data_IF_303202040537
#
_entry.id   IF_303202040537
#
_cell.length_a   1.000
_cell.length_b   1.000
_cell.length_c   1.000
_cell.angle_alpha   90.00
_cell.angle_beta   90.00
_cell.angle_gamma   90.00
#
_symmetry.space_group_name_H-M   'P 1'
#
loop_
_entity.id
_entity.type
_entity.pdbx_description
1 polymer ?
#
# COMPACT_ATOMS: atom_id res chain seq x y z
N UNK A 1 2.71 -19.00 25.10
CA UNK A 1 3.48 -20.16 24.04
C UNK A 1 4.59 -18.96 22.98
N UNK A 2 5.36 -19.73 22.87
CA UNK A 2 6.76 -18.78 22.01
C UNK A 2 5.86 -18.98 20.39
N UNK A 3 5.87 -17.67 19.83
CA UNK A 3 5.07 -18.03 18.30
C UNK A 3 6.50 -17.02 17.54
N UNK A 4 6.64 -17.83 16.10
CA UNK A 4 7.38 -17.05 15.26
C UNK A 4 6.97 -15.81 14.87
N UNK A 5 7.73 -14.49 14.82
CA UNK A 5 7.77 -13.12 14.71
C UNK A 5 8.61 -12.73 14.00
N UNK A 6 8.17 -11.44 13.09
CA UNK A 6 8.70 -10.77 12.07
C UNK A 6 8.56 -9.58 12.30
N UNK A 7 9.09 -8.45 11.87
CA UNK A 7 9.01 -7.45 11.34
C UNK A 7 9.67 -6.78 9.63
N UNK A 8 8.81 -6.44 8.82
CA UNK A 8 9.32 -6.52 7.42
C UNK A 8 8.57 -5.25 7.17
N UNK A 9 10.13 -4.71 6.98
CA UNK A 9 10.02 -3.31 5.83
C UNK A 9 9.25 -3.38 4.26
N UNK A 10 8.20 -3.33 4.03
CA UNK A 10 8.03 -3.09 2.63
C UNK A 10 7.94 -1.89 1.62
N UNK A 11 8.56 -2.10 0.29
CA UNK A 11 8.79 -1.23 -0.73
C UNK A 11 9.61 -0.66 -0.59
N UNK A 12 10.91 -1.31 0.16
CA UNK A 12 12.51 -1.09 0.61
C UNK A 12 13.15 -2.38 0.34
N UNK A 13 14.59 -2.21 -0.32
CA UNK A 13 15.52 -3.24 -0.06
C UNK A 13 16.72 -2.55 1.23
N UNK A 14 16.43 -1.51 2.00
CA UNK A 14 16.84 -1.34 2.67
C UNK A 14 16.15 -1.06 4.40
N UNK A 15 16.60 -1.71 5.78
CA UNK A 15 16.31 -1.42 6.65
C UNK A 15 15.74 -0.08 7.06
N UNK A 16 14.52 0.10 7.64
CA UNK A 16 13.49 1.13 7.91
C UNK A 16 13.51 2.02 7.12
N UNK A 17 13.23 2.12 6.32
CA UNK A 17 13.10 2.80 5.21
C UNK A 17 11.87 2.63 4.05
N UNK A 18 10.95 1.45 4.40
CA UNK A 18 9.27 1.19 3.89
C UNK A 18 8.75 1.17 4.44
N UNK A 19 7.10 0.98 4.51
CA UNK A 19 6.40 0.47 5.19
C UNK A 19 6.54 -0.75 5.87
N UNK A 20 6.63 -0.53 7.40
CA UNK A 20 6.61 -1.63 8.63
C UNK A 20 5.39 -2.63 8.64
N UNK A 21 5.74 -3.76 8.20
CA UNK A 21 3.73 -4.98 8.92
C UNK A 21 4.47 -6.01 9.52
N UNK A 22 4.23 -5.91 11.28
CA UNK A 22 4.62 -7.05 12.05
C UNK A 22 3.88 -8.32 11.84
N UNK A 23 4.47 -9.56 11.21
CA UNK A 23 4.13 -10.80 10.66
C UNK A 23 4.45 -11.77 11.93
N UNK A 24 3.51 -12.24 12.26
CA UNK A 24 2.68 -13.49 13.58
C UNK A 24 3.07 -14.41 12.07
N UNK A 25 4.10 -15.98 12.15
CA UNK A 25 4.30 -17.08 11.60
C UNK A 25 3.15 -18.06 11.88
N UNK A 26 3.25 -18.00 13.27
CA UNK A 26 2.38 -19.15 13.77
C UNK A 26 1.00 -19.00 14.72
N UNK A 27 0.07 -18.47 13.92
CA UNK A 27 -1.05 -17.66 14.67
C UNK A 27 -1.91 -18.70 15.00
N UNK A 28 -2.13 -19.89 14.10
CA UNK A 28 -3.04 -21.20 14.52
C UNK A 28 -3.31 -21.22 16.41
N UNK A 29 -4.44 -21.18 16.66
CA UNK A 29 -5.58 -21.10 17.68
C UNK A 29 -5.33 -20.30 18.75
N UNK A 30 -5.19 -18.71 17.98
CA UNK A 30 -5.16 -17.50 18.56
C UNK A 30 -6.35 -17.02 18.08
N UNK A 31 -7.25 -16.65 19.20
CA UNK A 31 -8.95 -16.06 18.74
C UNK A 31 -8.36 -14.61 18.46
N UNK A 32 -9.71 -14.06 18.09
CA UNK A 32 -9.50 -12.67 17.09
C UNK A 32 -9.50 -11.60 17.78
N UNK A 33 -9.89 -12.04 19.79
CA UNK A 33 -9.36 -10.82 20.55
C UNK A 33 -8.02 -11.10 20.59
N UNK A 34 -7.16 -11.97 20.57
CA UNK A 34 -6.26 -12.10 20.99
C UNK A 34 -5.33 -11.36 19.85
N UNK A 35 -5.68 -11.27 18.79
CA UNK A 35 -5.38 -11.31 17.54
C UNK A 35 -5.52 -9.09 17.36
N UNK A 36 -6.64 -8.79 17.55
CA UNK A 36 -6.78 -7.75 17.92
C UNK A 36 -5.92 -7.07 19.46
N UNK A 37 -5.67 -8.13 20.76
CA UNK A 37 -4.86 -7.39 20.95
C UNK A 37 -3.27 -7.04 21.05
N UNK A 38 -3.02 -7.86 20.06
CA UNK A 38 -1.58 -8.18 19.57
C UNK A 38 -1.27 -6.87 18.76
N UNK A 39 -2.04 -6.67 17.98
CA UNK A 39 -1.93 -5.44 16.69
C UNK A 39 -2.24 -4.64 17.42
N UNK A 40 -3.26 -3.86 18.58
CA UNK A 40 -2.62 -2.87 19.61
C UNK A 40 -1.14 -2.52 20.27
N UNK A 41 -0.84 -3.67 20.70
CA UNK A 41 0.46 -3.34 21.29
C UNK A 41 1.54 -3.35 20.21
N UNK A 42 1.53 -3.67 19.31
CA UNK A 42 2.61 -3.70 18.30
C UNK A 42 2.55 -2.36 17.53
N UNK A 43 1.62 -1.79 17.90
CA UNK A 43 0.98 -0.34 17.69
C UNK A 43 1.37 -0.02 16.27
N UNK A 44 1.74 -0.74 14.87
CA UNK A 44 2.07 -0.64 13.43
C UNK A 44 0.75 -0.56 12.83
N UNK A 45 1.12 0.40 11.70
CA UNK A 45 -0.45 0.18 10.64
C UNK A 45 -1.23 -1.06 10.74
N UNK A 46 -0.41 -2.11 10.44
CA UNK A 46 -0.96 -3.36 10.12
C UNK A 46 -0.07 -4.64 10.95
N UNK A 47 -0.66 -5.46 11.22
CA UNK A 47 -0.10 -6.85 12.05
C UNK A 47 -0.89 -7.68 11.46
N UNK A 48 -0.34 -8.77 10.77
CA UNK A 48 -0.58 -10.01 10.12
C UNK A 48 -0.27 -11.48 10.88
N UNK A 49 -1.50 -12.38 10.84
CA UNK A 49 -1.49 -13.56 11.17
C UNK A 49 -1.54 -14.91 10.11
N UNK A 50 -0.27 -15.56 10.26
CA UNK A 50 -0.27 -16.58 9.38
C UNK A 50 -0.94 -17.53 9.61
N UNK A 51 -1.68 -18.29 8.97
CA UNK A 51 -2.84 -18.95 9.55
C UNK A 51 -3.02 -20.68 8.30
N UNK A 52 -2.79 -21.71 8.35
CA UNK A 52 -3.24 -22.91 7.24
C UNK A 52 -4.60 -22.53 6.45
N UNK A 53 -4.52 -22.75 5.43
CA UNK A 53 -5.08 -22.63 4.28
C UNK A 53 -6.35 -23.09 4.63
N UNK A 54 -7.96 -22.44 4.64
CA UNK A 54 -8.77 -23.65 4.43
C UNK A 54 -9.65 -23.96 3.25
N UNK A 55 -8.85 -23.90 2.36
CA UNK A 55 -8.75 -24.51 0.73
C UNK A 55 -7.40 -24.83 0.52
N UNK A 56 -7.76 -26.14 -0.48
CA UNK A 56 -6.78 -26.60 -1.66
C UNK A 56 -6.06 -25.32 -2.56
N UNK A 57 -6.96 -24.63 -2.99
CA UNK A 57 -6.32 -23.26 -3.95
C UNK A 57 -5.17 -22.77 -3.35
N UNK A 58 -5.06 -22.43 -2.03
CA UNK A 58 -4.27 -21.51 -1.13
C UNK A 58 -3.07 -21.69 -0.84
N UNK A 59 -2.07 -21.06 -0.76
CA UNK A 59 -0.65 -21.26 0.16
C UNK A 59 -0.68 -21.66 1.21
N UNK A 60 -1.31 -19.97 1.55
CA UNK A 60 -1.72 -20.13 3.19
C UNK A 60 -2.91 -18.88 3.23
N UNK A 61 -3.28 -19.00 4.95
CA UNK A 61 -4.02 -18.36 4.60
C UNK A 61 -3.81 -16.42 5.82
N UNK A 62 -3.91 -15.64 5.78
CA UNK A 62 -3.90 -14.34 6.07
C UNK A 62 -4.49 -14.09 6.80
N UNK A 63 -4.56 -13.11 8.07
CA UNK A 63 -5.47 -12.14 8.68
C UNK A 63 -4.95 -10.51 9.13
N UNK A 64 -5.27 -9.66 8.54
CA UNK A 64 -5.05 -8.53 8.43
C UNK A 64 -5.41 -7.54 9.81
N UNK A 65 -4.84 -6.81 10.75
CA UNK A 65 -5.23 -6.10 11.99
C UNK A 65 -4.90 -4.95 12.11
N UNK A 66 -5.25 -3.56 12.15
CA UNK A 66 -5.20 -2.29 12.05
C UNK A 66 -4.58 -2.42 13.68
N UNK A 67 -4.56 -1.32 14.75
CA UNK A 67 -4.40 -1.25 15.92
C UNK A 67 -6.06 -1.16 16.48
N UNK A 68 -7.10 -1.11 15.38
CA UNK A 68 -8.80 -0.69 15.86
C UNK A 68 -9.38 -2.30 15.87
N UNK A 69 -8.85 -2.40 14.33
CA UNK A 69 -9.74 -3.25 13.73
C UNK A 69 -9.80 -4.34 12.28
N UNK A 70 -10.05 -5.43 12.68
CA UNK A 70 -9.45 -6.30 11.11
C UNK A 70 -10.23 -5.64 9.41
N UNK A 71 -8.78 -5.80 8.70
CA UNK A 71 -9.21 -6.23 7.49
C UNK A 71 -9.48 -6.41 6.50
N UNK A 72 -10.20 -6.86 5.73
CA UNK A 72 -10.37 -7.88 4.55
C UNK A 72 -9.32 -7.90 3.76
N UNK A 73 -8.50 -7.14 3.58
CA UNK A 73 -7.33 -6.96 2.59
C UNK A 73 -6.68 -5.71 3.32
N UNK A 74 -5.41 -6.00 2.80
CA UNK A 74 -4.27 -4.62 2.70
C UNK A 74 -2.64 -5.09 1.64
N UNK A 75 -2.34 -4.10 0.95
CA UNK A 75 -1.46 -4.31 0.30
C UNK A 75 -0.14 -4.51 0.75
N UNK A 76 0.07 -3.41 1.28
CA UNK A 76 1.70 -3.93 2.02
C UNK A 76 2.04 -5.03 2.78
N UNK A 77 0.45 -5.58 3.77
CA UNK A 77 0.85 -6.73 4.59
C UNK A 77 0.85 -7.56 3.97
N UNK A 78 0.00 -7.83 2.71
CA UNK A 78 0.04 -9.17 2.40
C UNK A 78 1.72 -9.53 1.66
N UNK A 79 2.38 -8.39 0.92
CA UNK A 79 3.65 -8.59 0.02
C UNK A 79 4.94 -8.96 1.51
N UNK A 80 4.68 -8.25 2.36
CA UNK A 80 5.30 -8.16 3.80
C UNK A 80 5.27 -10.07 4.60
N UNK A 81 3.80 -10.03 4.34
CA UNK A 81 3.70 -11.36 5.18
C UNK A 81 4.22 -12.54 3.95
N UNK A 82 3.81 -12.39 2.77
CA UNK A 82 4.54 -13.20 1.65
C UNK A 82 5.86 -13.69 1.66
N UNK A 83 7.11 -12.15 1.96
CA UNK A 83 7.97 -12.36 2.05
C UNK A 83 8.29 -12.98 3.36
N UNK A 84 7.93 -12.58 4.58
CA UNK A 84 8.37 -13.15 5.88
C UNK A 84 7.80 -15.16 5.79
N UNK A 85 6.74 -15.19 5.08
CA UNK A 85 6.53 -16.63 4.85
C UNK A 85 7.82 -17.25 4.16
N UNK A 86 7.80 -16.73 2.79
CA UNK A 86 8.74 -17.61 1.99
C UNK A 86 10.14 -17.68 2.48
N UNK A 87 11.04 -16.50 3.44
CA UNK A 87 12.37 -16.20 4.26
C UNK A 87 12.47 -17.65 4.90
N UNK A 88 10.88 -17.84 5.73
CA UNK A 88 11.19 -18.64 6.82
C UNK A 88 10.75 -20.19 6.64
N UNK A 89 10.83 -20.39 5.01
CA UNK A 89 10.51 -22.11 4.20
C UNK A 89 9.25 -22.30 4.49
N UNK A 90 8.28 -21.34 4.91
CA UNK A 90 6.67 -22.23 5.21
C UNK A 90 6.58 -22.60 3.84
N UNK A 91 6.21 -21.87 2.99
CA UNK A 91 5.87 -22.39 1.62
C UNK A 91 7.02 -22.36 0.41
N UNK A 92 6.79 -22.97 -0.70
CA UNK A 92 7.18 -22.52 -1.94
C UNK A 92 6.57 -22.12 -3.07
N UNK A 93 7.20 -21.51 -3.52
CA UNK A 93 6.15 -20.96 -4.54
C UNK A 93 5.97 -21.54 -5.78
N UNK A 94 4.64 -21.63 -5.99
CA UNK A 94 4.36 -22.12 -7.53
C UNK A 94 5.44 -21.93 -8.66
N UNK A 95 4.79 -22.74 -10.01
CA UNK A 95 4.91 -23.06 -10.99
C UNK A 95 5.38 -21.49 -11.68
N UNK A 96 6.37 -20.52 -12.17
CA UNK A 96 5.99 -19.50 -12.92
C UNK A 96 5.96 -18.41 -11.74
N UNK A 97 6.44 -18.30 -10.28
CA UNK A 97 6.94 -17.42 -9.00
C UNK A 97 5.52 -17.46 -8.75
N UNK A 98 4.61 -17.76 -8.33
CA UNK A 98 3.04 -17.47 -8.02
C UNK A 98 2.76 -17.92 -6.54
N UNK A 99 2.29 -17.27 -5.82
CA UNK A 99 1.81 -17.43 -4.55
C UNK A 99 0.44 -17.52 -4.46
N UNK A 100 -0.48 -17.88 -3.67
CA UNK A 100 -1.80 -17.16 -3.39
C UNK A 100 -2.18 -17.40 -1.86
N UNK A 101 -2.58 -16.38 -1.75
CA UNK A 101 -3.48 -15.65 -0.31
C UNK A 101 -4.86 -16.42 0.10
N UNK A 102 -5.05 -16.74 0.58
CA UNK A 102 -6.43 -16.95 0.96
C UNK A 102 -7.06 -15.56 2.11
N UNK A 103 -7.54 -14.64 2.36
CA UNK A 103 -7.90 -13.47 3.02
C UNK A 103 -9.54 -13.29 3.07
N UNK A 104 -9.71 -12.24 3.74
CA UNK A 104 -11.36 -11.65 4.08
C UNK A 104 -12.07 -11.26 2.64
N UNK A 105 -10.78 -10.99 1.49
CA UNK A 105 -11.99 -10.62 -0.14
C UNK A 105 -12.12 -11.96 -0.89
N UNK A 106 -11.19 -13.47 -0.26
CA UNK A 106 -11.03 -14.34 -1.08
C UNK A 106 -9.35 -15.08 -1.23
N UNK A 107 -8.99 -15.30 -2.65
CA UNK A 107 -7.74 -15.81 -3.14
C UNK A 107 -7.08 -14.09 -3.52
N UNK A 108 -6.31 -14.09 -3.32
CA UNK A 108 -4.95 -13.24 -3.87
C UNK A 108 -4.02 -13.91 -4.68
N UNK A 109 -3.84 -13.53 -5.98
CA UNK A 109 -2.28 -14.12 -6.36
C UNK A 109 -1.61 -13.23 -6.07
N UNK A 110 -0.31 -13.60 -5.99
CA UNK A 110 1.09 -12.60 -5.94
C UNK A 110 2.04 -13.11 -6.74
N UNK A 111 2.85 -12.64 -7.66
CA UNK A 111 4.06 -12.83 -8.40
C UNK A 111 5.30 -12.46 -7.30
N UNK A 112 6.16 -13.36 -7.39
CA UNK A 112 7.59 -13.39 -7.28
C UNK A 112 8.74 -13.55 -8.46
N UNK A 113 9.10 -12.64 -7.81
CA UNK A 113 10.51 -12.02 -8.87
C UNK A 113 11.94 -12.39 -8.04
N UNK A 114 12.80 -13.47 -8.06
CA UNK A 114 13.64 -13.64 -8.06
C UNK A 114 14.63 -12.85 -8.50
N UNK A 115 15.63 -12.31 -7.87
CA UNK A 115 16.78 -11.40 -8.25
C UNK A 115 17.75 -11.68 -7.49
N UNK A 116 19.41 -11.29 -8.26
CA UNK A 116 20.52 -11.66 -6.87
C UNK A 116 20.44 -10.96 -5.77
N UNK A 117 20.46 -11.14 -4.87
CA UNK A 117 20.55 -10.11 -3.58
C UNK A 117 19.03 -9.33 -3.28
N UNK A 118 17.74 -9.78 -4.30
CA UNK A 118 16.34 -9.03 -3.91
C UNK A 118 15.26 -10.02 -4.18
N UNK A 119 14.22 -9.63 -3.61
CA UNK A 119 13.77 -10.90 -3.90
C UNK A 119 12.10 -9.40 -4.62
N UNK A 120 11.74 -9.14 -5.53
CA UNK A 120 10.20 -8.41 -5.71
C UNK A 120 9.06 -9.59 -5.79
N UNK A 121 8.23 -8.80 -4.99
CA UNK A 121 6.62 -9.67 -4.73
C UNK A 121 5.77 -8.34 -5.20
N UNK A 122 4.64 -8.78 -6.19
CA UNK A 122 3.60 -7.74 -7.08
C UNK A 122 2.46 -8.75 -6.52
N UNK A 123 0.99 -8.08 -7.08
CA UNK A 123 -0.21 -8.52 -6.94
C UNK A 123 -0.84 -7.34 -8.12
N UNK A 124 -1.80 -7.61 -8.53
CA UNK A 124 -2.74 -7.01 -9.35
C UNK A 124 -3.76 -6.44 -8.45
N UNK A 125 -4.03 -5.31 -8.84
CA UNK A 125 -5.25 -4.63 -8.48
C UNK A 125 -6.81 -5.04 -9.13
N UNK A 126 -7.98 -4.66 -7.93
CA UNK A 126 -8.64 -4.92 -8.30
C UNK A 126 -9.21 -3.88 -9.68
N UNK A 127 -10.29 -4.06 -10.13
CA UNK A 127 -10.36 -2.85 -11.39
C UNK A 127 -10.93 -1.55 -10.90
N UNK A 128 -10.18 -0.44 -11.11
CA UNK A 128 -10.40 0.94 -10.47
C UNK A 128 -11.65 1.38 -11.11
N UNK A 129 -12.61 2.20 -10.07
CA UNK A 129 -13.96 2.96 -10.34
C UNK A 129 -13.44 4.35 -10.32
N UNK A 130 -13.78 4.95 -11.33
CA UNK A 130 -12.53 6.38 -11.34
C UNK A 130 -14.47 7.62 -11.09
N UNK A 131 -14.69 8.75 -10.61
CA UNK A 131 -15.47 9.60 -10.32
C UNK A 131 -14.52 10.90 -10.50
N UNK A 132 -15.61 12.11 -10.80
CA UNK A 132 -14.80 13.52 -10.73
C UNK A 132 -14.75 13.97 -9.76
N UNK A 133 -13.51 14.66 -9.57
CA UNK A 133 -14.16 15.47 -7.89
C UNK A 133 -15.00 16.39 -8.23
N UNK A 134 -15.74 16.63 -7.26
CA UNK A 134 -16.76 17.98 -8.07
C UNK A 134 -15.81 19.42 -7.43
N UNK A 135 -16.06 20.60 -7.97
CA UNK A 135 -15.47 21.88 -8.07
C UNK A 135 -15.53 22.46 -7.37
N UNK A 136 -16.39 22.15 -6.30
CA UNK A 136 -16.48 22.50 -4.91
C UNK A 136 -15.54 22.13 -3.93
N UNK A 137 -15.29 21.16 -4.13
CA UNK A 137 -14.78 20.07 -3.27
C UNK A 137 -12.83 20.14 -3.98
N UNK A 138 -12.73 20.45 -4.96
CA UNK A 138 -11.57 20.86 -5.40
C UNK A 138 -11.14 22.46 -5.11
N UNK A 139 -11.91 23.14 -4.58
CA UNK A 139 -11.46 24.34 -4.14
C UNK A 139 -11.21 24.34 -2.29
N UNK A 140 -12.05 23.37 -2.07
CA UNK A 140 -11.83 23.12 -0.14
C UNK A 140 -10.57 22.23 -0.37
N UNK A 141 -10.22 21.36 -1.19
CA UNK A 141 -9.15 20.60 -1.01
C UNK A 141 -7.71 21.17 -1.67
N UNK A 142 -7.57 22.37 -2.31
CA UNK A 142 -7.01 23.29 -2.50
C UNK A 142 -6.90 24.54 -1.31
N UNK A 143 -7.88 24.54 -0.65
CA UNK A 143 -7.46 25.58 0.60
C UNK A 143 -6.66 24.53 1.95
N UNK A 144 -6.88 22.91 1.92
CA UNK A 144 -6.33 21.80 3.12
C UNK A 144 -5.07 21.80 2.61
N UNK A 145 -4.73 21.32 1.59
CA UNK A 145 -3.42 21.58 0.68
C UNK A 145 -2.13 22.45 0.86
N UNK A 146 -2.95 24.00 0.49
CA UNK A 146 -2.18 25.43 0.84
C UNK A 146 -1.65 25.60 -0.51
N UNK A 147 -1.96 25.04 -1.73
CA UNK A 147 -1.47 25.44 -2.78
C UNK A 147 -2.42 24.68 -3.99
N UNK A 148 -2.62 25.79 -5.25
CA UNK A 148 -3.17 24.87 -6.83
C UNK A 148 -2.99 23.40 -6.39
N UNK A 149 -3.78 22.60 -6.87
CA UNK A 149 -3.94 21.16 -8.34
C UNK A 149 -3.65 21.53 -9.73
N UNK A 150 -3.22 20.88 -10.17
CA UNK A 150 -2.87 20.74 -11.79
C UNK A 150 -4.12 20.40 -12.00
N UNK A 151 -5.39 21.91 -12.38
CA UNK A 151 -6.10 22.07 -13.50
C UNK A 151 -6.30 21.05 -14.83
N UNK A 152 -5.07 20.91 -15.60
CA UNK A 152 -5.22 19.82 -16.57
C UNK A 152 -5.83 18.63 -16.44
N UNK A 153 -5.30 18.03 -15.26
CA UNK A 153 -5.77 16.85 -14.74
C UNK A 153 -6.54 16.70 -13.43
N UNK A 154 -7.89 17.32 -14.00
CA UNK A 154 -8.75 17.70 -12.65
C UNK A 154 -8.72 16.18 -11.51
N UNK A 155 -8.55 16.35 -10.13
CA UNK A 155 -9.10 15.46 -9.51
C UNK A 155 -10.21 14.21 -9.39
N UNK A 156 -9.90 13.27 -8.84
CA UNK A 156 -10.70 12.36 -9.12
C UNK A 156 -10.77 11.78 -7.89
N UNK A 157 -12.24 10.86 -7.31
CA UNK A 157 -12.09 10.21 -6.36
C UNK A 157 -11.93 8.33 -7.36
N UNK A 158 -11.05 7.64 -6.61
CA UNK A 158 -10.71 6.66 -7.39
C UNK A 158 -10.95 5.29 -6.57
N UNK A 159 -11.35 4.50 -6.50
CA UNK A 159 -11.82 3.12 -5.69
C UNK A 159 -11.12 1.70 -5.76
N UNK A 160 -10.08 1.33 -5.57
CA UNK A 160 -9.51 0.28 -5.90
C UNK A 160 -9.68 -0.67 -4.41
N UNK A 161 -10.63 -0.65 -3.69
CA UNK A 161 -11.11 -1.10 -2.77
C UNK A 161 -10.67 -0.16 -1.13
N UNK A 162 -9.92 0.35 -0.65
CA UNK A 162 -9.39 1.85 -0.41
C UNK A 162 -10.15 2.89 -1.46
N UNK A 163 -10.47 3.89 -1.16
CA UNK A 163 -11.08 5.22 -1.93
C UNK A 163 -10.37 6.50 -1.81
N UNK A 164 -9.69 6.62 -3.15
CA UNK A 164 -8.58 7.77 -2.63
C UNK A 164 -9.34 8.73 -3.37
N UNK A 165 -9.11 10.28 -2.78
CA UNK A 165 -9.00 11.29 -3.62
C UNK A 165 -7.30 11.74 -4.29
N UNK A 166 -7.56 11.61 -5.92
CA UNK A 166 -6.05 11.79 -6.56
C UNK A 166 -6.09 12.94 -6.76
N UNK A 167 -5.25 13.65 -6.38
CA UNK A 167 -4.70 14.92 -7.23
C UNK A 167 -3.70 14.92 -7.67
N UNK A 168 -3.12 15.80 -8.97
CA UNK A 168 -2.09 16.03 -9.75
C UNK A 168 -1.07 17.38 -9.17
N UNK A 169 -0.24 17.34 -8.68
CA UNK A 169 0.77 18.57 -8.30
C UNK A 169 1.49 19.28 -9.05
N UNK A 170 2.40 20.38 -9.25
CA UNK A 170 2.85 20.65 -9.95
C UNK A 170 4.16 20.27 -10.57
N UNK A 171 4.92 19.27 -9.41
CA UNK A 171 5.75 18.50 -9.43
C UNK A 171 6.35 17.76 -8.04
N UNK A 172 7.34 17.09 -8.69
CA UNK A 172 7.79 16.25 -6.72
C UNK A 172 8.18 17.14 -6.17
N UNK A 173 8.96 18.36 -6.38
CA UNK A 173 9.43 18.78 -5.13
C UNK A 173 8.42 19.59 -4.59
N UNK A 174 7.02 19.67 -5.56
CA UNK A 174 5.25 20.61 -4.60
C UNK A 174 5.18 19.69 -3.82
N UNK A 175 5.40 18.26 -4.08
CA UNK A 175 4.50 16.97 -2.94
C UNK A 175 5.41 16.55 -1.61
N UNK A 176 6.56 16.90 -1.88
CA UNK A 176 7.75 16.48 -0.74
C UNK A 176 7.03 18.01 0.25
N UNK A 177 7.28 19.41 -0.59
CA UNK A 177 7.16 20.54 0.41
C UNK A 177 5.41 20.42 0.99
N UNK A 178 4.44 20.04 0.52
CA UNK A 178 3.41 19.87 1.50
C UNK A 178 3.15 20.12 2.65
N UNK A 179 2.32 21.27 3.47
CA UNK A 179 1.64 20.58 4.83
C UNK A 179 0.30 20.98 4.90
N UNK A 180 0.17 19.72 4.63
CA UNK A 180 -1.80 20.07 4.42
C UNK A 180 -2.04 20.29 6.11
N UNK A 181 -3.46 21.11 5.91
CA UNK A 181 -3.98 20.96 6.81
C UNK A 181 -4.78 19.55 7.41
N UNK A 182 -4.61 19.18 8.64
CA UNK A 182 -4.82 17.68 8.88
C UNK A 182 -6.16 17.64 9.36
N UNK A 183 -6.63 18.43 10.28
CA UNK A 183 -7.26 18.51 10.93
C UNK A 183 -8.41 19.04 9.69
N UNK A 184 -8.93 19.77 8.84
CA UNK A 184 -9.93 20.04 7.65
C UNK A 184 -9.79 18.80 6.73
N UNK A 185 -8.53 17.92 6.53
CA UNK A 185 -8.39 17.24 5.73
C UNK A 185 -9.15 15.74 6.24
N UNK A 186 -9.16 15.71 7.52
CA UNK A 186 -9.84 14.80 8.12
C UNK A 186 -11.73 14.76 7.97
N UNK A 187 -12.25 16.30 8.15
CA UNK A 187 -13.39 16.54 7.83
C UNK A 187 -14.05 15.94 6.65
N UNK A 188 -13.08 16.37 5.34
CA UNK A 188 -13.45 16.77 4.08
C UNK A 188 -13.22 15.04 3.56
N UNK A 189 -12.20 14.11 4.56
CA UNK A 189 -12.66 12.59 4.02
C UNK A 189 -13.99 11.91 4.63
N UNK A 190 -14.30 12.58 5.77
CA UNK A 190 -15.45 12.22 6.37
C UNK A 190 -16.38 12.15 5.35
N UNK A 191 -17.01 13.84 5.19
CA UNK A 191 -17.80 14.62 4.43
C UNK A 191 -17.76 13.52 3.16
N UNK A 192 -16.85 13.37 1.87
CA UNK A 192 -16.67 12.28 0.90
C UNK A 192 -16.65 10.78 1.17
N UNK A 193 -16.76 10.27 2.81
CA UNK A 193 -16.81 9.00 2.52
C UNK A 193 -15.32 8.34 1.91
N UNK A 194 -14.50 9.06 1.76
CA UNK A 194 -13.60 8.40 1.28
C UNK A 194 -12.46 7.87 2.22
N UNK A 195 -10.88 7.08 2.31
CA UNK A 195 -10.46 6.75 2.93
C UNK A 195 -9.17 7.98 3.21
N UNK A 196 -8.78 8.36 1.86
CA UNK A 196 -7.78 9.39 2.17
C UNK A 196 -7.39 10.19 1.12
N UNK A 197 -6.73 11.19 0.78
CA UNK A 197 -5.65 12.02 -0.02
C UNK A 197 -4.63 11.15 -0.39
N UNK A 198 -4.37 10.89 -1.72
CA UNK A 198 -3.20 10.73 -2.37
C UNK A 198 -2.91 11.68 -3.33
N UNK A 199 -1.18 12.42 -3.08
CA UNK A 199 -1.05 13.18 -4.24
C UNK A 199 0.15 13.07 -4.77
N UNK A 200 0.09 13.74 -6.16
CA UNK A 200 1.78 12.80 -6.70
C UNK A 200 2.01 13.73 -7.63
N UNK A 201 3.29 14.28 -8.18
CA UNK A 201 4.35 14.73 -8.90
C UNK A 201 5.26 14.24 -9.80
N UNK A 202 5.43 14.79 -10.77
CA UNK A 202 6.33 14.49 -11.69
C UNK A 202 7.94 14.69 -11.29
N UNK A 203 8.95 14.06 -11.67
CA UNK A 203 10.48 13.83 -11.45
C UNK A 203 10.70 14.77 -11.96
N UNK A 204 11.46 15.58 -12.12
CA UNK A 204 12.46 16.31 -13.87
C UNK A 204 13.57 15.57 -14.21
N UNK A 205 13.88 14.21 -13.78
CA UNK A 205 14.69 12.68 -13.62
C UNK A 205 14.75 12.17 -12.62
N UNK A 206 16.29 11.45 -13.53
CA UNK A 206 16.48 10.15 -11.99
C UNK A 206 15.71 9.09 -12.36
N UNK A 207 15.74 7.89 -11.46
CA UNK A 207 15.49 6.26 -11.48
C UNK A 207 13.58 6.17 -11.34
N UNK A 208 13.23 7.44 -10.73
CA UNK A 208 11.88 7.41 -10.36
C UNK A 208 10.92 8.35 -10.94
N UNK A 209 9.80 8.31 -11.25
CA UNK A 209 9.27 9.20 -12.36
C UNK A 209 8.32 9.71 -11.61
N UNK A 210 7.68 9.40 -10.32
CA UNK A 210 6.72 10.48 -9.70
C UNK A 210 7.19 10.22 -8.26
N UNK A 211 6.72 11.32 -7.52
CA UNK A 211 7.21 11.47 -6.05
C UNK A 211 5.41 11.07 -5.59
N UNK A 212 5.01 10.67 -4.51
CA UNK A 212 3.77 10.52 -3.67
C UNK A 212 4.04 10.54 -2.68
N UNK A 213 2.60 11.28 -1.90
CA UNK A 213 2.61 11.18 -0.65
C UNK A 213 0.18 10.93 -0.42
N UNK A 214 0.67 10.27 0.46
CA UNK A 214 -0.36 9.54 0.87
C UNK A 214 -1.24 9.95 2.47
N UNK A 215 -2.23 10.58 2.65
CA UNK A 215 -2.83 11.24 4.02
C UNK A 215 -3.98 9.93 4.30
N UNK A 216 -3.95 10.33 5.68
CA UNK A 216 -5.61 9.29 5.55
C UNK A 216 -5.67 9.59 7.44
N UNK A 217 -5.92 11.06 7.87
CA UNK A 217 -5.98 11.20 9.50
C UNK A 217 -7.10 11.03 10.19
N UNK A 218 -8.51 10.89 8.56
CA UNK A 218 -9.95 10.49 9.80
C UNK A 218 -9.59 8.53 9.98
N UNK A 219 -8.62 8.04 9.44
CA UNK A 219 -8.47 6.72 9.75
C UNK A 219 -7.56 6.65 10.61
N UNK A 220 -6.50 7.80 11.22
CA UNK A 220 -5.73 8.09 12.16
C UNK A 220 -4.18 7.40 11.99
N UNK A 221 -3.90 7.30 10.40
CA UNK A 221 -2.71 7.73 9.89
C UNK A 221 -2.72 9.13 8.92
N UNK A 222 -2.15 10.16 9.81
CA UNK A 222 -1.88 11.18 9.19
C UNK A 222 -1.17 11.41 7.89
N UNK A 223 0.41 10.35 7.83
CA UNK A 223 0.63 10.49 6.67
C UNK A 223 0.73 8.90 6.56
N UNK A 224 0.79 8.03 5.31
CA UNK A 224 0.91 6.50 5.08
C UNK A 224 2.89 6.92 4.68
N UNK A 225 3.44 5.95 5.67
CA UNK A 225 4.52 6.06 4.61
C UNK A 225 5.28 5.65 3.25
N UNK A 226 4.44 4.53 2.96
CA UNK A 226 4.75 4.38 1.47
C UNK A 226 2.97 3.40 1.29
N UNK A 227 2.24 4.26 0.04
CA UNK A 227 0.96 3.38 -0.01
C UNK A 227 0.81 2.53 -0.95
N UNK A 228 0.71 1.39 -1.30
CA UNK A 228 0.46 0.39 -2.32
C UNK A 228 -0.95 0.88 -2.90
N UNK A 229 -1.95 0.80 -2.26
CA UNK A 229 -3.23 1.21 -2.89
C UNK A 229 -3.54 2.59 -3.37
N UNK A 230 -2.65 3.87 -2.28
CA UNK A 230 -2.60 5.17 -2.87
C UNK A 230 -1.91 5.05 -3.96
N UNK A 231 -0.82 4.62 -4.38
CA UNK A 231 0.04 4.48 -5.61
C UNK A 231 -0.83 3.58 -6.50
N UNK A 232 -1.45 2.49 -6.79
CA UNK A 232 -2.32 1.91 -7.27
C UNK A 232 -3.30 2.79 -8.10
N UNK A 233 -3.45 4.01 -7.30
CA UNK A 233 -5.18 4.50 -7.70
C UNK A 233 -4.44 5.90 -7.99
N UNK A 234 -3.33 6.44 -8.22
CA UNK A 234 -2.67 6.97 -8.93
C UNK A 234 -2.23 6.77 -10.43
N UNK A 235 -1.81 5.41 -10.64
CA UNK A 235 -1.52 4.57 -11.93
C UNK A 235 -2.61 4.11 -12.31
N UNK A 236 -3.84 4.17 -11.63
CA UNK A 236 -5.00 4.05 -12.56
C UNK A 236 -5.86 5.54 -12.58
N UNK A 237 -5.98 6.33 -12.07
CA UNK A 237 -5.77 7.89 -12.71
C UNK A 237 -4.96 8.27 -14.16
N UNK A 238 -3.66 8.21 -13.29
CA UNK A 238 -2.91 8.67 -14.74
C UNK A 238 -3.02 7.92 -16.46
N UNK A 239 -3.56 6.39 -16.17
CA UNK A 239 -4.16 6.07 -17.13
C UNK A 239 -5.58 6.24 -17.99
N UNK A 240 -6.29 6.44 -17.06
CA UNK A 240 -7.35 6.97 -17.40
C UNK A 240 -7.61 8.53 -17.92
N UNK A 241 -6.64 9.44 -17.42
CA UNK A 241 -6.58 10.79 -18.09
C UNK A 241 -5.26 10.60 -18.99
N UNK A 242 -4.87 9.52 -19.47
CA UNK A 242 -3.73 9.49 -20.98
C UNK A 242 -2.69 9.82 -20.45
N UNK A 243 -2.31 10.12 -18.98
CA UNK A 243 -0.89 10.43 -18.68
C UNK A 243 0.28 9.69 -18.61
N UNK A 244 -0.35 7.72 -18.90
CA UNK A 244 0.67 7.14 -19.64
C UNK A 244 0.15 6.40 -20.89
N UNK A 245 1.71 5.92 -21.67
CA UNK A 245 1.72 5.35 -23.24
C UNK A 245 0.52 4.55 -23.14
N UNK A 246 -0.45 4.72 -24.64
CA UNK A 246 -1.22 3.66 -24.92
C UNK A 246 -1.25 2.23 -24.84
N UNK A 247 -0.23 1.97 -24.60
CA UNK A 247 0.67 0.39 -24.69
C UNK A 247 0.87 0.10 -23.27
N UNK A 248 0.45 0.49 -22.27
CA UNK A 248 0.78 0.77 -21.30
C UNK A 248 2.12 1.08 -20.18
N UNK A 249 2.41 1.07 -19.37
CA UNK A 249 3.72 1.46 -18.94
C UNK A 249 4.11 1.05 -17.66
N UNK A 250 5.65 1.47 -17.28
CA UNK A 250 6.39 0.58 -16.13
C UNK A 250 7.21 1.73 -15.73
N UNK A 251 6.79 2.35 -14.78
CA UNK A 251 7.77 3.08 -13.86
C UNK A 251 7.99 2.84 -12.09
N UNK A 252 8.46 3.43 -11.42
CA UNK A 252 8.79 3.75 -10.29
C UNK A 252 8.53 5.26 -9.61
N UNK A 253 7.41 4.66 -8.58
CA UNK A 253 7.21 5.70 -7.20
C UNK A 253 7.72 5.58 -6.57
N UNK A 254 8.17 7.02 -5.79
CA UNK A 254 8.73 7.38 -4.59
C UNK A 254 8.10 7.65 -3.66
N UNK A 255 7.90 7.30 -2.39
CA UNK A 255 7.12 7.98 -1.17
C UNK A 255 7.59 7.67 0.33
N UNK A 256 7.44 8.96 1.02
CA UNK A 256 7.43 8.78 2.85
C UNK A 256 8.74 9.74 2.99
N UNK A 257 9.43 10.65 2.32
CA UNK A 257 10.54 11.42 2.35
C UNK A 257 10.62 12.45 3.49
N UNK A 258 8.70 12.68 3.55
CA UNK A 258 8.95 13.51 4.38
C UNK A 258 8.15 12.59 5.95
N UNK A 259 8.73 11.81 6.23
CA UNK A 259 8.02 11.09 7.40
C UNK A 259 9.83 9.73 7.71
N UNK A 260 10.89 10.65 7.30
CA UNK A 260 11.50 9.88 7.26
C UNK A 260 12.08 8.51 6.78
N UNK A 261 11.57 8.09 5.83
CA UNK A 261 11.13 6.77 4.87
C UNK A 261 12.20 7.05 3.12
N UNK A 262 12.30 5.89 2.48
CA UNK A 262 13.13 5.89 1.24
C UNK A 262 11.76 5.11 0.62
N UNK A 263 10.74 5.05 0.70
CA UNK A 263 10.04 4.12 -0.31
C UNK A 263 9.91 4.08 -2.06
N UNK A 264 9.95 3.08 -2.65
CA UNK A 264 10.11 2.53 -3.81
C UNK A 264 9.02 1.40 -4.49
N UNK A 265 8.34 2.31 -5.06
CA UNK A 265 7.14 1.15 -5.51
C UNK A 265 6.93 1.29 -7.04
N UNK A 266 7.32 -0.23 -7.45
CA UNK A 266 6.71 -0.59 -8.75
C UNK A 266 5.78 -0.64 -8.87
N UNK A 267 5.36 -0.18 -10.30
CA UNK A 267 4.01 0.40 -10.88
C UNK A 267 4.54 0.12 -12.50
N UNK A 268 3.27 -1.00 -12.45
CA UNK A 268 3.07 -1.93 -13.88
C UNK A 268 1.60 -1.43 -14.27
N UNK A 269 0.97 -1.07 -15.72
CA UNK A 269 -0.15 -0.59 -16.11
C UNK A 269 0.00 -1.58 -17.36
N UNK A 270 -0.70 -2.71 -17.52
CA UNK A 270 -0.79 -3.45 -18.90
C UNK A 270 -1.93 -2.22 -19.94
N UNK A 271 -1.94 -2.97 -21.09
CA UNK A 271 -2.46 -2.41 -22.35
C UNK A 271 -4.08 -1.88 -22.50
N UNK A 272 -4.34 -2.66 -21.30
CA UNK A 272 -5.89 -2.81 -20.54
C UNK A 272 -6.33 -2.02 -19.51
N UNK A 273 -5.06 -1.64 -18.98
CA UNK A 273 -5.29 -0.55 -17.80
C UNK A 273 -5.39 -1.17 -16.44
N UNK A 274 -4.80 -2.39 -16.15
CA UNK A 274 -4.81 -3.12 -15.32
C UNK A 274 -3.95 -3.06 -14.52
N UNK A 275 -3.80 -2.69 -13.25
CA UNK A 275 -1.88 -2.62 -12.25
C UNK A 275 -1.66 -2.96 -11.01
N UNK A 276 -0.77 -3.16 -12.06
CA UNK A 276 0.13 -4.11 -10.96
C UNK A 276 0.57 -3.85 -10.12
N UNK A 277 0.71 -3.56 -8.90
CA UNK A 277 1.75 -2.59 -7.63
C UNK A 277 2.67 -4.12 -6.63
N UNK A 278 4.36 -3.94 -7.07
CA UNK A 278 5.25 -4.42 -6.65
C UNK A 278 6.40 -3.88 -5.49
N UNK A 279 7.44 -4.38 -5.41
CA UNK A 279 8.49 -3.63 -5.14
C UNK A 279 9.00 -5.06 -4.25
N UNK A 280 10.61 -4.69 -3.36
CA UNK A 280 10.95 -5.46 -2.58
C UNK A 280 10.79 -5.22 -1.13
N UNK A 281 11.37 -6.26 -0.47
CA UNK A 281 11.05 -6.55 1.03
C UNK A 281 11.74 -6.83 2.03
N UNK A 282 12.37 -6.14 2.97
CA UNK A 282 13.26 -6.38 3.86
C UNK A 282 12.99 -6.87 5.60
N UNK A 283 14.13 -7.83 5.75
CA UNK A 283 13.17 -8.00 7.14
C UNK A 283 13.91 -7.48 7.92
N UNK A 284 13.23 -6.51 9.06
CA UNK A 284 14.08 -5.83 10.15
C UNK A 284 14.49 -6.27 11.40
N UNK A 285 13.05 -7.61 11.71
CA UNK A 285 13.02 -7.76 12.93
C UNK A 285 12.82 -9.30 12.81
N UNK A 286 13.64 -10.05 13.39
CA UNK A 286 13.27 -12.11 12.86
C UNK A 286 13.52 -12.50 14.52
N UNK A 287 12.25 -12.64 15.52
CA UNK A 287 12.53 -13.55 16.80
C UNK A 287 11.29 -14.20 17.28
N UNK A 288 10.93 -13.89 18.43
CA UNK A 288 9.51 -14.83 18.65
C UNK A 288 9.11 -13.79 19.52
N UNK A 289 7.07 -13.99 19.56
CA UNK A 289 6.49 -13.36 20.57
C UNK A 289 5.88 -14.12 21.63
N UNK A 290 6.10 -13.97 22.87
CA UNK A 290 5.65 -15.02 23.55
C UNK A 290 4.44 -14.52 24.84
N UNK A 291 3.42 -14.83 24.66
CA UNK A 291 2.26 -14.87 24.64
C UNK A 291 1.69 -16.14 26.19
#
# INVERSE_FOLDING_TARGET
MKRSYKVVDVFTSRPLLGNPVAVVLDAEGLSTDEMQAIARWTNLSETTFVLPPTTDEADYQLRIFTPRSELPFAGHPTLGSAHAILEAGRVTPRAGGRLIQQCGIGLVELTIREQPGDRQLAFDLPPAKIEPLHAADIADLELILGCKVDTRTAPAIVNVGPIWVIAQMDGAATVVNLRPDLARLADFERRLGVTGLTVFGTHDGGDAAIEVRTFAPSCGVEEDPVCGSGNGSVAAFQWKRGLLPADGGRYVATQGRSVGRDGRIEVNVDTSGNVRIGGSCVTCVDGSLTL
#
